data_IF_224694367612
#
_entry.id   IF_224694367612
#
_cell.length_a   1.000
_cell.length_b   1.000
_cell.length_c   1.000
_cell.angle_alpha   90.00
_cell.angle_beta   90.00
_cell.angle_gamma   90.00
#
_symmetry.space_group_name_H-M   'P 1'
#
loop_
_entity.id
_entity.type
_entity.pdbx_description
1 polymer ?
#
# COMPACT_ATOMS: atom_id res chain seq x y z
N UNK A 1 31.09 112.03 -6.24
CA UNK A 1 31.89 112.76 -4.82
C UNK A 1 31.12 111.90 -3.68
N UNK A 2 31.87 111.01 -2.82
CA UNK A 2 33.20 111.29 -2.06
C UNK A 2 32.81 111.65 -0.55
N UNK A 3 32.46 110.53 0.50
CA UNK A 3 32.98 111.54 1.81
C UNK A 3 32.38 110.05 2.41
N UNK A 4 33.21 108.74 3.23
CA UNK A 4 34.13 108.89 4.00
C UNK A 4 34.08 110.03 5.14
N UNK A 5 33.73 109.62 6.23
CA UNK A 5 34.17 109.85 7.49
C UNK A 5 33.06 110.06 8.46
N UNK A 6 32.44 108.77 9.16
CA UNK A 6 32.15 108.93 10.50
C UNK A 6 32.20 107.61 10.90
N UNK A 7 32.97 107.14 11.30
CA UNK A 7 33.51 105.47 12.03
C UNK A 7 34.01 106.14 13.29
N UNK A 8 33.98 106.30 14.11
CA UNK A 8 34.20 106.15 15.42
C UNK A 8 32.87 106.45 16.63
N UNK A 9 32.29 105.38 17.32
CA UNK A 9 31.52 105.31 18.54
C UNK A 9 30.41 104.42 18.19
N UNK A 10 30.24 103.33 17.03
CA UNK A 10 29.41 102.03 16.99
C UNK A 10 30.11 100.75 17.98
N UNK A 11 30.79 101.30 19.14
CA UNK A 11 31.41 100.52 20.48
C UNK A 11 30.63 99.46 21.70
N UNK A 12 29.82 100.30 21.93
CA UNK A 12 29.38 99.78 23.40
C UNK A 12 27.81 99.21 22.56
N UNK A 13 27.00 99.22 21.71
CA UNK A 13 25.77 98.31 21.07
C UNK A 13 26.36 96.98 20.56
N UNK A 14 27.68 96.65 19.58
CA UNK A 14 28.03 95.31 19.85
C UNK A 14 28.25 94.03 21.08
N UNK A 15 28.32 95.22 22.35
CA UNK A 15 28.71 94.34 23.25
C UNK A 15 27.57 93.74 23.81
N UNK A 16 26.16 94.26 23.94
CA UNK A 16 24.69 93.83 24.67
C UNK A 16 24.45 92.78 23.70
N UNK A 17 24.38 93.20 22.36
CA UNK A 17 23.84 91.82 21.46
C UNK A 17 24.92 90.61 21.38
N UNK A 18 26.40 90.27 22.01
CA UNK A 18 27.08 89.24 22.31
C UNK A 18 26.41 88.59 23.64
N UNK A 19 26.21 89.18 25.09
CA UNK A 19 25.53 88.70 25.70
C UNK A 19 24.65 87.81 25.92
N UNK A 20 23.39 88.30 25.12
CA UNK A 20 22.28 87.48 24.29
C UNK A 20 22.95 86.68 23.09
N UNK A 21 23.63 86.13 22.83
CA UNK A 21 23.67 85.01 21.97
C UNK A 21 24.39 83.72 22.77
N UNK A 22 24.86 84.22 23.83
CA UNK A 22 25.13 83.35 25.10
C UNK A 22 24.28 82.39 25.93
N UNK A 23 23.06 82.29 25.17
CA UNK A 23 21.74 82.14 26.69
C UNK A 23 21.10 81.25 25.90
N UNK A 24 21.11 80.24 24.36
CA UNK A 24 20.64 79.55 23.75
C UNK A 24 21.61 78.20 23.23
N UNK A 25 21.84 77.57 24.18
CA UNK A 25 22.46 75.91 24.32
C UNK A 25 22.02 75.44 23.21
N UNK A 26 21.96 74.84 22.08
CA UNK A 26 21.23 73.87 21.47
C UNK A 26 21.86 72.84 22.00
N UNK A 27 20.94 72.32 22.64
CA UNK A 27 21.08 71.06 23.68
C UNK A 27 21.22 69.70 22.77
N UNK A 28 22.54 69.47 22.46
CA UNK A 28 23.15 68.34 21.97
C UNK A 28 24.17 67.99 23.02
N UNK A 29 25.16 67.37 23.63
CA UNK A 29 24.60 65.73 23.22
C UNK A 29 24.28 64.97 25.04
N UNK A 30 22.95 65.29 25.38
CA UNK A 30 22.69 64.39 26.43
C UNK A 30 22.93 63.03 26.00
N UNK A 31 24.14 62.58 26.94
CA UNK A 31 24.11 61.19 27.75
C UNK A 31 23.84 60.10 26.45
N UNK A 32 24.70 59.26 26.83
CA UNK A 32 24.45 57.67 26.45
C UNK A 32 24.15 56.94 27.24
N UNK A 33 22.70 57.80 27.75
CA UNK A 33 21.25 56.28 28.15
C UNK A 33 20.92 55.90 26.87
N UNK A 34 22.07 55.15 26.74
CA UNK A 34 21.81 54.00 25.16
C UNK A 34 21.43 52.78 26.30
N UNK A 35 19.91 53.03 26.81
CA UNK A 35 18.96 52.09 27.03
C UNK A 35 18.97 51.03 25.88
N UNK A 36 19.31 49.79 25.62
CA UNK A 36 18.97 48.45 25.07
C UNK A 36 18.24 48.91 23.84
N UNK A 37 18.79 49.31 22.59
CA UNK A 37 17.51 49.83 21.96
C UNK A 37 15.84 48.93 21.61
N UNK A 38 14.84 49.60 21.74
CA UNK A 38 13.93 48.85 21.91
C UNK A 38 13.56 47.48 20.45
N UNK A 39 13.70 46.27 21.52
CA UNK A 39 13.56 45.29 20.76
C UNK A 39 12.05 44.53 20.38
N UNK A 40 11.47 44.43 19.30
CA UNK A 40 10.38 43.45 19.56
C UNK A 40 9.80 42.31 19.84
N UNK A 41 9.46 41.93 20.55
CA UNK A 41 9.27 40.62 21.25
C UNK A 41 7.79 40.52 20.81
N UNK A 42 7.60 38.63 20.89
CA UNK A 42 6.46 37.95 20.63
C UNK A 42 6.59 36.53 22.06
N UNK A 43 5.42 36.64 22.62
CA UNK A 43 5.47 35.53 23.23
C UNK A 43 5.01 33.87 22.22
N UNK A 44 6.29 32.84 23.14
CA UNK A 44 6.61 31.78 22.11
C UNK A 44 5.09 31.11 22.81
N UNK A 45 4.52 30.66 21.74
CA UNK A 45 2.84 29.73 22.15
C UNK A 45 3.91 28.08 21.77
N UNK A 46 3.54 27.08 22.34
CA UNK A 46 3.96 25.89 22.03
C UNK A 46 2.98 25.25 21.64
N UNK A 47 2.71 24.83 20.84
CA UNK A 47 1.39 23.72 20.12
C UNK A 47 1.75 22.47 19.47
N UNK A 48 0.93 21.46 19.97
CA UNK A 48 1.24 20.17 19.81
C UNK A 48 1.08 20.57 17.92
N UNK A 49 1.87 19.88 17.29
CA UNK A 49 2.09 19.98 15.43
C UNK A 49 1.97 18.43 15.28
N UNK A 50 1.39 18.18 14.38
CA UNK A 50 1.44 16.87 13.33
C UNK A 50 1.97 16.92 12.73
N UNK A 51 2.92 16.67 12.47
CA UNK A 51 3.88 16.49 10.94
C UNK A 51 3.50 15.15 10.72
N UNK A 52 3.51 15.37 8.90
CA UNK A 52 2.93 14.43 8.30
C UNK A 52 4.13 14.05 7.02
N UNK A 53 4.35 12.52 7.07
CA UNK A 53 5.29 12.42 5.60
C UNK A 53 4.69 12.07 4.88
N UNK A 54 4.96 12.48 3.60
CA UNK A 54 4.27 12.20 2.54
C UNK A 54 5.19 10.81 1.85
N UNK A 55 4.89 9.93 1.06
CA UNK A 55 5.40 8.60 0.58
C UNK A 55 4.52 8.19 -0.68
N UNK A 56 5.52 7.94 -1.40
CA UNK A 56 4.53 7.15 -2.60
C UNK A 56 4.77 5.92 -2.39
N UNK A 57 3.56 5.08 -2.67
CA UNK A 57 3.41 3.76 -2.86
C UNK A 57 2.68 3.23 -3.68
N UNK A 58 3.09 1.78 -3.95
CA UNK A 58 1.91 0.86 -4.57
C UNK A 58 1.06 0.12 -4.36
N UNK A 59 -0.50 -0.01 -5.01
CA UNK A 59 -1.12 -1.24 -4.80
C UNK A 59 -0.93 -2.56 -5.47
N UNK A 60 -0.99 -3.11 -4.79
CA UNK A 60 -0.79 -4.76 -5.91
C UNK A 60 -2.15 -5.01 -5.09
N UNK A 61 -2.67 -6.28 -5.78
CA UNK A 61 -3.37 -7.00 -5.46
C UNK A 61 -3.21 -8.27 -4.53
N UNK A 62 -3.97 -8.63 -3.54
CA UNK A 62 -3.46 -9.57 -2.25
C UNK A 62 -3.34 -10.81 -2.95
N UNK A 63 -4.40 -11.56 -3.30
CA UNK A 63 -4.08 -12.54 -4.60
C UNK A 63 -4.22 -12.32 -6.27
N UNK A 64 -3.29 -12.71 -7.01
CA UNK A 64 -3.13 -13.06 -8.12
C UNK A 64 -3.09 -14.11 -8.92
N UNK A 65 -3.85 -14.78 -9.92
CA UNK A 65 -4.07 -15.95 -10.36
C UNK A 65 -3.86 -16.19 -12.03
N UNK A 66 -2.82 -16.44 -12.29
CA UNK A 66 -2.74 -17.02 -13.50
C UNK A 66 -2.95 -18.81 -13.89
N UNK A 67 -4.73 -18.21 -14.57
CA UNK A 67 -5.43 -19.90 -15.03
C UNK A 67 -4.53 -20.26 -16.22
N UNK A 68 -4.09 -21.51 -15.90
CA UNK A 68 -3.62 -22.26 -16.53
C UNK A 68 -4.30 -23.65 -17.24
N UNK A 69 -4.01 -24.16 -18.13
CA UNK A 69 -4.79 -25.70 -18.67
C UNK A 69 -4.17 -26.57 -18.21
N UNK A 70 -4.47 -27.57 -17.24
CA UNK A 70 -3.87 -28.72 -16.41
C UNK A 70 -3.77 -29.72 -17.07
N UNK A 71 -4.38 -29.86 -18.25
CA UNK A 71 -4.37 -31.29 -19.66
C UNK A 71 -4.73 -30.45 -20.86
N UNK A 72 -3.76 -31.37 -21.51
CA UNK A 72 -3.83 -30.91 -23.15
C UNK A 72 -5.17 -31.13 -23.81
N UNK A 73 -5.70 -30.16 -24.37
CA UNK A 73 -6.89 -30.33 -25.29
C UNK A 73 -7.52 -29.54 -26.45
N UNK A 74 -8.15 -29.36 -26.70
CA UNK A 74 -8.94 -28.33 -27.86
C UNK A 74 -10.06 -27.15 -27.08
N UNK A 75 -9.58 -26.59 -26.73
CA UNK A 75 -10.81 -25.19 -26.16
C UNK A 75 -12.24 -25.05 -26.81
N UNK A 76 -13.70 -25.81 -26.35
CA UNK A 76 -14.82 -25.99 -26.73
C UNK A 76 -15.34 -24.65 -26.68
N UNK A 77 -15.24 -24.44 -25.57
CA UNK A 77 -16.02 -23.18 -25.05
C UNK A 77 -15.10 -22.07 -24.32
N UNK A 78 -15.55 -20.62 -24.36
CA UNK A 78 -14.98 -19.18 -23.11
C UNK A 78 -16.53 -19.55 -22.45
N UNK A 79 -17.07 -19.07 -21.37
CA UNK A 79 -17.73 -19.01 -20.53
C UNK A 79 -17.61 -18.11 -19.78
N UNK A 80 -16.77 -16.92 -19.92
CA UNK A 80 -16.72 -15.49 -19.56
C UNK A 80 -16.77 -14.69 -19.99
N UNK A 81 -17.51 -13.18 -20.13
CA UNK A 81 -17.13 -12.12 -20.60
C UNK A 81 -15.86 -11.18 -19.53
N UNK A 82 -15.14 -10.72 -20.66
CA UNK A 82 -13.77 -9.83 -20.13
C UNK A 82 -14.21 -8.89 -19.34
N UNK A 83 -13.46 -8.53 -17.65
CA UNK A 83 -13.88 -7.97 -16.63
C UNK A 83 -15.05 -8.28 -16.21
N UNK A 84 -15.36 -9.67 -16.21
CA UNK A 84 -16.40 -10.06 -15.65
C UNK A 84 -16.30 -10.56 -14.01
N UNK A 85 -16.94 -10.28 -13.25
CA UNK A 85 -16.75 -10.97 -11.87
C UNK A 85 -16.98 -12.33 -11.65
N UNK A 86 -16.21 -13.33 -11.67
CA UNK A 86 -16.28 -15.02 -11.55
C UNK A 86 -16.18 -14.87 -10.22
N UNK A 87 -16.95 -16.20 -9.65
CA UNK A 87 -16.65 -16.94 -8.09
C UNK A 87 -15.90 -18.60 -8.47
N UNK A 88 -15.30 -18.62 -6.99
CA UNK A 88 -14.82 -20.15 -7.22
C UNK A 88 -15.47 -21.06 -8.01
N UNK A 89 -15.06 -21.93 -8.59
CA UNK A 89 -16.19 -23.09 -8.90
C UNK A 89 -16.66 -23.10 -10.12
N UNK A 90 -16.49 -21.64 -10.71
CA UNK A 90 -17.50 -21.20 -11.78
C UNK A 90 -16.38 -21.79 -13.20
N UNK A 91 -17.55 -22.45 -14.19
CA UNK A 91 -16.41 -23.12 -15.43
C UNK A 91 -15.89 -21.69 -16.30
N UNK A 92 -14.95 -21.74 -16.67
CA UNK A 92 -14.29 -20.25 -17.27
C UNK A 92 -13.84 -20.72 -18.68
N UNK A 93 -14.00 -21.99 -19.17
CA UNK A 93 -13.32 -22.69 -20.29
C UNK A 93 -13.64 -24.05 -20.45
N UNK A 94 -14.50 -24.30 -21.43
CA UNK A 94 -14.60 -26.01 -21.87
C UNK A 94 -13.86 -26.79 -22.51
N UNK A 95 -13.39 -27.90 -22.45
CA UNK A 95 -12.29 -28.82 -22.81
C UNK A 95 -13.26 -29.55 -23.69
N UNK A 96 -12.93 -30.41 -25.00
CA UNK A 96 -13.36 -31.15 -25.32
C UNK A 96 -12.85 -32.46 -24.77
N UNK A 97 -14.07 -32.96 -24.73
CA UNK A 97 -14.46 -34.18 -23.38
C UNK A 97 -14.23 -35.79 -24.05
N UNK A 98 -14.30 -35.79 -25.16
CA UNK A 98 -14.52 -37.15 -25.89
C UNK A 98 -13.69 -37.98 -25.24
N UNK A 99 -12.03 -37.58 -25.44
CA UNK A 99 -11.28 -38.59 -25.03
C UNK A 99 -11.14 -39.42 -23.56
N UNK A 100 -11.44 -37.90 -22.48
CA UNK A 100 -11.34 -38.11 -21.04
C UNK A 100 -12.79 -39.22 -21.02
N UNK A 101 -13.95 -38.58 -21.42
CA UNK A 101 -14.92 -39.80 -21.62
C UNK A 101 -14.80 -41.43 -21.97
N UNK A 102 -13.95 -41.20 -22.81
CA UNK A 102 -13.87 -42.74 -23.57
C UNK A 102 -13.10 -43.36 -22.31
N UNK A 103 -11.61 -42.58 -21.59
CA UNK A 103 -10.95 -43.31 -20.85
C UNK A 103 -11.58 -43.37 -19.64
N UNK A 104 -12.65 -42.58 -19.20
CA UNK A 104 -13.29 -43.23 -17.76
C UNK A 104 -14.20 -44.08 -18.14
N UNK A 105 -14.98 -44.14 -19.32
CA UNK A 105 -15.67 -45.37 -19.95
C UNK A 105 -15.01 -46.63 -19.44
N UNK A 106 -13.72 -46.66 -20.79
CA UNK A 106 -12.66 -48.16 -20.04
C UNK A 106 -12.31 -47.88 -18.16
N UNK A 107 -12.34 -47.39 -17.38
CA UNK A 107 -11.56 -47.49 -16.01
C UNK A 107 -12.62 -47.89 -15.71
N UNK A 108 -14.12 -47.42 -15.89
CA UNK A 108 -15.42 -47.46 -15.31
C UNK A 108 -15.78 -49.59 -15.52
N UNK A 109 -15.54 -49.89 -17.17
CA UNK A 109 -15.84 -51.16 -17.36
C UNK A 109 -14.51 -51.96 -16.61
N UNK A 110 -13.18 -51.54 -16.47
CA UNK A 110 -11.86 -52.58 -15.61
C UNK A 110 -13.02 -52.45 -14.14
N UNK A 111 -13.14 -51.64 -13.62
CA UNK A 111 -13.73 -51.76 -12.38
C UNK A 111 -15.07 -52.71 -12.50
N UNK A 112 -15.69 -52.33 -13.10
CA UNK A 112 -16.89 -53.33 -13.13
C UNK A 112 -16.58 -54.88 -13.43
N UNK A 113 -15.89 -55.36 -14.43
CA UNK A 113 -15.15 -56.85 -14.46
C UNK A 113 -14.79 -57.57 -13.22
N UNK A 114 -14.06 -56.30 -12.89
CA UNK A 114 -12.80 -56.77 -11.24
C UNK A 114 -13.75 -56.67 -10.03
N UNK A 115 -15.03 -56.18 -9.94
CA UNK A 115 -16.04 -56.46 -9.35
C UNK A 115 -16.81 -57.98 -9.55
N UNK A 116 -17.06 -57.78 -10.50
CA UNK A 116 -17.52 -59.17 -10.90
C UNK A 116 -16.84 -60.28 -10.81
N UNK A 117 -15.52 -59.97 -11.21
CA UNK A 117 -14.74 -61.26 -10.44
C UNK A 117 -14.52 -61.73 -9.25
N UNK A 118 -14.01 -60.70 -8.93
CA UNK A 118 -14.39 -60.53 -7.04
C UNK A 118 -15.57 -61.05 -6.60
N UNK A 119 -17.03 -61.01 -6.76
CA UNK A 119 -17.89 -61.81 -6.37
C UNK A 119 -18.33 -62.84 -6.77
N UNK A 120 -17.56 -63.77 -8.02
CA UNK A 120 -17.55 -64.60 -8.55
C UNK A 120 -16.37 -65.80 -7.51
N UNK A 121 -15.14 -65.26 -7.32
CA UNK A 121 -14.57 -65.38 -6.21
C UNK A 121 -14.66 -65.69 -5.15
N UNK A 122 -15.95 -64.98 -4.41
CA UNK A 122 -16.85 -65.27 -3.14
C UNK A 122 -17.68 -66.24 -3.07
N UNK A 123 -18.44 -66.32 -4.25
CA UNK A 123 -19.46 -67.34 -4.35
C UNK A 123 -18.58 -68.33 -4.74
N UNK A 124 -17.68 -68.94 -4.93
CA UNK A 124 -16.41 -69.75 -5.33
C UNK A 124 -15.63 -70.61 -3.84
N UNK A 125 -15.27 -69.34 -3.20
CA UNK A 125 -15.14 -69.28 -1.94
C UNK A 125 -15.97 -69.89 -0.92
N UNK A 126 -17.69 -69.42 -0.85
CA UNK A 126 -18.53 -69.94 0.00
C UNK A 126 -18.65 -71.33 -0.60
N UNK A 127 -18.84 -71.82 -1.72
CA UNK A 127 -19.19 -72.69 -2.22
C UNK A 127 -18.52 -74.06 -1.67
N UNK A 128 -16.87 -74.06 -1.77
CA UNK A 128 -16.00 -74.65 -1.36
C UNK A 128 -15.99 -75.10 0.14
N UNK A 129 -15.98 -74.03 0.64
CA UNK A 129 -16.35 -74.34 2.31
C UNK A 129 -17.69 -75.18 2.42
N UNK A 130 -18.27 -74.91 1.80
CA UNK A 130 -19.45 -75.95 1.92
C UNK A 130 -19.11 -77.59 1.71
N UNK A 131 -18.22 -77.60 0.83
CA UNK A 131 -17.79 -79.19 0.38
C UNK A 131 -17.28 -79.76 1.23
N UNK A 132 -16.06 -78.75 1.88
CA UNK A 132 -15.04 -79.05 2.73
C UNK A 132 -15.75 -79.71 4.30
N UNK A 133 -16.81 -79.08 4.43
CA UNK A 133 -17.59 -79.38 5.44
C UNK A 133 -17.93 -80.90 5.48
N UNK A 134 -18.51 -81.32 4.15
CA UNK A 134 -19.05 -83.10 3.85
C UNK A 134 -17.86 -83.73 3.31
N UNK A 135 -16.45 -83.35 3.53
CA UNK A 135 -15.81 -84.02 3.63
C UNK A 135 -15.15 -84.61 2.03
N UNK A 136 -15.70 -83.44 1.33
CA UNK A 136 -15.96 -83.87 -0.52
C UNK A 136 -14.44 -83.21 -1.12
N UNK A 137 -14.01 -82.41 -0.65
CA UNK A 137 -12.81 -81.62 -1.08
C UNK A 137 -11.84 -81.45 0.03
N UNK A 138 -10.33 -80.65 -0.39
CA UNK A 138 -9.15 -80.92 0.32
C UNK A 138 -9.13 -79.74 0.96
N UNK A 139 -8.87 -79.38 2.20
CA UNK A 139 -8.89 -77.90 2.25
C UNK A 139 -7.38 -77.02 2.23
N UNK A 140 -6.83 -77.74 1.10
CA UNK A 140 -5.56 -76.96 0.42
C UNK A 140 -6.27 -76.45 -0.65
N UNK A 141 -6.97 -77.14 -1.13
CA UNK A 141 -7.67 -75.96 -1.81
C UNK A 141 -8.93 -74.65 -1.80
N UNK A 142 -8.84 -74.45 -0.60
CA UNK A 142 -9.54 -73.32 -0.52
C UNK A 142 -8.49 -71.98 -0.04
N UNK A 143 -7.24 -72.05 0.05
CA UNK A 143 -6.11 -71.66 0.95
C UNK A 143 -5.19 -70.80 -0.44
#
# INVERSE_FOLDING_TARGET
MINKSLALNLSPLLAAVLLAACGQQPGGPGGHAGGPPPVSVAPATQREVQEFDEFTARLEAPDTVDVRARVAGTVEAVRFKEGQLVRKGEPLFSIDARAFKADVARAEAQVAAAKTQAELARADLARAEKLVSVNAVSPQEID
#
